data_IF_928807568918
#
_entry.id   IF_928807568918
#
_cell.length_a   1.000
_cell.length_b   1.000
_cell.length_c   1.000
_cell.angle_alpha   90.00
_cell.angle_beta   90.00
_cell.angle_gamma   90.00
#
_symmetry.space_group_name_H-M   'P 1'
#
loop_
_entity.id
_entity.type
_entity.pdbx_description
1 polymer ?
#
# COMPACT_ATOMS: atom_id res chain seq x y z
N UNK A 1 4.93 19.01 -73.76
CA UNK A 1 5.32 18.58 -72.07
C UNK A 1 4.12 18.38 -71.77
N UNK A 2 4.04 17.09 -70.91
CA UNK A 2 2.53 16.86 -70.17
C UNK A 2 3.45 17.46 -68.60
N UNK A 3 2.12 18.37 -67.92
CA UNK A 3 1.86 18.52 -66.58
C UNK A 3 1.53 17.42 -65.77
N UNK A 4 2.37 17.28 -64.77
CA UNK A 4 1.84 16.14 -63.72
C UNK A 4 2.04 17.02 -62.46
N UNK A 5 1.02 18.30 -62.32
CA UNK A 5 0.65 18.63 -60.93
C UNK A 5 -0.65 18.74 -60.63
N UNK A 6 -0.98 17.33 -60.19
CA UNK A 6 -1.92 17.27 -59.13
C UNK A 6 -2.56 15.87 -58.74
N UNK A 7 -1.57 15.18 -58.33
CA UNK A 7 -2.24 13.83 -57.72
C UNK A 7 -1.60 13.59 -56.58
N UNK A 8 -0.64 14.31 -56.06
CA UNK A 8 -0.24 13.81 -54.71
C UNK A 8 -0.66 14.93 -53.52
N UNK A 9 -1.84 16.23 -53.60
CA UNK A 9 -2.30 16.76 -52.84
C UNK A 9 -3.71 16.09 -51.73
N UNK A 10 -4.27 15.11 -52.80
CA UNK A 10 -5.53 14.53 -51.77
C UNK A 10 -5.29 13.50 -51.28
N UNK A 11 -3.89 12.72 -51.46
CA UNK A 11 -3.76 11.38 -50.04
C UNK A 11 -3.47 11.83 -49.08
N UNK A 12 -2.38 12.97 -48.74
CA UNK A 12 -1.89 13.41 -47.40
C UNK A 12 -3.12 13.81 -46.14
N UNK A 13 -4.03 14.16 -46.81
CA UNK A 13 -5.18 14.77 -46.28
C UNK A 13 -6.45 13.73 -45.64
N UNK A 14 -5.91 12.40 -46.15
CA UNK A 14 -6.75 10.87 -45.55
C UNK A 14 -5.95 10.67 -44.44
N UNK A 15 -4.98 10.92 -44.44
CA UNK A 15 -4.21 9.61 -43.65
C UNK A 15 -4.53 10.95 -42.25
N UNK A 16 -4.60 12.06 -42.10
CA UNK A 16 -4.54 13.04 -40.81
C UNK A 16 -5.61 13.21 -40.46
N UNK A 17 -6.81 12.41 -40.88
CA UNK A 17 -8.52 12.30 -40.37
C UNK A 17 -8.62 11.23 -39.73
N UNK A 18 -7.51 9.67 -40.28
CA UNK A 18 -8.05 8.80 -39.44
C UNK A 18 -7.02 8.55 -38.05
N UNK A 19 -6.42 9.00 -37.37
CA UNK A 19 -5.75 9.10 -36.37
C UNK A 19 -6.58 9.52 -35.15
N UNK A 20 -7.63 10.06 -34.93
CA UNK A 20 -8.50 10.43 -33.98
C UNK A 20 -9.83 9.43 -33.56
N UNK A 21 -9.18 7.86 -34.40
CA UNK A 21 -10.28 7.29 -33.67
C UNK A 21 -9.08 6.01 -33.37
N UNK A 22 -7.76 5.59 -32.74
CA UNK A 22 -7.26 5.50 -31.92
C UNK A 22 -7.17 5.82 -30.72
N UNK A 23 -8.51 6.33 -30.22
CA UNK A 23 -8.82 6.63 -28.54
C UNK A 23 -8.50 5.72 -27.92
N UNK A 24 -7.46 5.37 -27.07
CA UNK A 24 -7.11 4.54 -25.96
C UNK A 24 -8.37 5.01 -25.26
N UNK A 25 -9.10 3.85 -24.75
CA UNK A 25 -9.55 3.88 -23.21
C UNK A 25 -8.91 3.71 -22.41
N UNK A 26 -9.13 5.20 -21.53
CA UNK A 26 -8.09 5.79 -20.01
C UNK A 26 -8.05 4.03 -19.37
N UNK A 27 -7.21 3.95 -18.77
CA UNK A 27 -6.93 2.96 -18.18
C UNK A 27 -7.92 3.06 -16.74
N UNK A 28 -8.02 1.96 -16.76
CA UNK A 28 -8.92 0.84 -16.14
C UNK A 28 -9.12 1.64 -14.38
N UNK A 29 -9.63 2.82 -14.09
CA UNK A 29 -8.85 3.16 -13.21
C UNK A 29 -9.63 2.60 -11.58
N UNK A 30 -8.40 1.52 -10.97
CA UNK A 30 -8.74 0.81 -10.33
C UNK A 30 -9.74 0.87 -8.64
N UNK A 31 -10.96 1.80 -8.99
CA UNK A 31 -11.47 2.70 -7.58
C UNK A 31 -11.72 1.38 -6.49
N UNK A 32 -10.49 1.76 -5.74
CA UNK A 32 -10.37 1.14 -4.20
C UNK A 32 -12.38 0.86 -3.88
N UNK A 33 -12.13 0.07 -3.42
CA UNK A 33 -13.70 -0.56 -2.97
C UNK A 33 -13.30 -0.91 -1.23
N UNK A 34 -14.19 -0.10 -0.47
CA UNK A 34 -13.59 -0.59 0.79
C UNK A 34 -14.20 -1.72 1.42
N UNK A 35 -13.05 -2.42 1.96
CA UNK A 35 -12.98 -3.93 2.68
C UNK A 35 -13.83 -3.60 3.87
N UNK A 36 -14.70 -4.78 4.44
CA UNK A 36 -14.75 -4.22 5.82
C UNK A 36 -13.27 -5.10 6.36
N UNK A 37 -13.16 -4.72 7.57
CA UNK A 37 -11.77 -4.87 8.26
C UNK A 37 -11.74 -5.17 9.50
N UNK A 38 -13.73 -5.50 9.85
CA UNK A 38 -13.92 -6.22 10.89
C UNK A 38 -14.28 -7.92 9.84
N UNK A 39 -13.42 -9.04 10.91
CA UNK A 39 -14.07 -10.44 10.20
C UNK A 39 -14.74 -10.80 11.70
N UNK A 40 -15.81 -11.52 12.04
CA UNK A 40 -16.61 -12.07 13.17
C UNK A 40 -15.92 -13.56 12.31
N UNK A 41 -15.63 -14.66 13.43
CA UNK A 41 -15.57 -15.93 12.99
C UNK A 41 -16.74 -16.54 13.20
N UNK A 42 -17.39 -17.59 12.37
CA UNK A 42 -18.46 -18.26 12.91
C UNK A 42 -18.20 -19.67 13.38
N UNK A 43 -19.22 -20.03 14.11
CA UNK A 43 -19.00 -21.14 15.32
C UNK A 43 -18.15 -22.47 14.58
N UNK A 44 -18.24 -22.68 13.06
CA UNK A 44 -17.90 -23.72 12.59
C UNK A 44 -16.46 -23.42 12.42
N UNK A 45 -15.75 -22.19 12.68
CA UNK A 45 -14.26 -21.60 12.33
C UNK A 45 -13.80 -21.51 13.52
N UNK A 46 -12.50 -22.60 13.56
CA UNK A 46 -12.25 -22.42 14.63
C UNK A 46 -10.49 -22.58 14.43
N UNK A 47 -9.85 -20.87 14.88
CA UNK A 47 -8.35 -21.00 14.65
C UNK A 47 -7.76 -20.44 16.30
N UNK A 48 -6.75 -21.08 16.51
CA UNK A 48 -5.94 -21.12 17.73
C UNK A 48 -5.32 -19.30 17.06
N UNK A 49 -5.60 -18.57 18.42
CA UNK A 49 -4.21 -17.68 18.62
C UNK A 49 -2.77 -17.58 18.02
N UNK A 50 -2.41 -18.64 18.13
CA UNK A 50 -1.09 -18.89 18.34
C UNK A 50 -0.56 -19.54 17.01
N UNK A 51 -1.76 -19.43 16.00
CA UNK A 51 -1.30 -20.45 14.18
C UNK A 51 -1.55 -18.78 13.48
N UNK A 52 -0.79 -18.01 13.41
CA UNK A 52 -0.99 -16.72 12.71
C UNK A 52 -1.19 -16.93 11.53
N UNK A 53 -0.52 -17.91 11.00
CA UNK A 53 0.08 -18.55 9.31
C UNK A 53 -1.24 -19.04 8.90
N UNK A 54 -1.51 -19.30 9.76
CA UNK A 54 -3.36 -20.05 9.07
C UNK A 54 -4.78 -19.10 9.31
N UNK A 55 -4.17 -18.35 10.19
CA UNK A 55 -5.28 -17.18 10.27
C UNK A 55 -5.08 -16.16 8.97
N UNK A 56 -4.03 -15.57 8.71
CA UNK A 56 -3.66 -15.24 7.73
C UNK A 56 -3.74 -15.91 6.38
N UNK A 57 -3.24 -17.10 6.04
CA UNK A 57 -3.25 -17.53 4.85
C UNK A 57 -4.92 -18.06 4.28
N UNK A 58 -5.54 -18.59 5.58
CA UNK A 58 -6.85 -19.03 5.07
C UNK A 58 -8.13 -17.82 5.23
N UNK A 59 -7.88 -16.88 5.60
CA UNK A 59 -9.05 -16.13 5.67
C UNK A 59 -8.32 -14.64 5.66
N UNK A 60 -7.09 -13.82 4.95
CA UNK A 60 -6.66 -12.79 4.66
C UNK A 60 -6.30 -12.83 3.18
N UNK A 61 -5.71 -14.63 2.69
CA UNK A 61 -5.32 -14.65 1.39
C UNK A 61 -4.05 -13.53 1.00
N UNK A 62 -2.91 -13.70 2.29
CA UNK A 62 -2.14 -12.57 1.65
C UNK A 62 -0.83 -13.84 0.78
N UNK A 63 -0.36 -13.01 0.68
CA UNK A 63 1.07 -13.46 0.17
C UNK A 63 1.78 -13.99 0.73
N UNK A 64 2.83 -15.29 -0.24
CA UNK A 64 3.72 -16.16 0.64
C UNK A 64 4.88 -15.03 0.87
N UNK A 65 5.06 -14.31 0.26
CA UNK A 65 6.29 -13.43 0.50
C UNK A 65 6.21 -12.49 1.71
N UNK A 66 4.60 -12.43 2.54
CA UNK A 66 4.29 -11.69 3.77
C UNK A 66 4.70 -12.30 4.81
N UNK A 67 5.02 -11.45 5.70
CA UNK A 67 5.18 -11.70 6.97
C UNK A 67 4.50 -11.18 8.12
N UNK A 68 3.95 -11.77 9.51
CA UNK A 68 4.16 -10.39 10.41
C UNK A 68 4.74 -10.31 11.56
N UNK A 69 4.98 -9.48 12.05
CA UNK A 69 5.77 -8.85 13.10
C UNK A 69 4.61 -7.98 14.29
N UNK A 70 5.19 -8.49 15.56
CA UNK A 70 3.91 -8.69 16.37
C UNK A 70 4.78 -7.21 17.18
N UNK A 71 3.55 -6.66 17.44
CA UNK A 71 3.60 -5.21 17.76
C UNK A 71 3.48 -4.93 18.93
N UNK A 72 2.15 -5.59 19.49
CA UNK A 72 1.80 -5.50 20.90
C UNK A 72 0.36 -6.32 21.21
N UNK A 73 0.35 -6.73 22.73
CA UNK A 73 -0.61 -7.50 23.53
C UNK A 73 -1.46 -6.83 24.19
N UNK A 74 -3.15 -6.58 24.16
CA UNK A 74 -3.88 -6.23 25.58
C UNK A 74 -4.71 -7.12 25.93
N UNK A 75 -5.09 -7.06 27.33
CA UNK A 75 -6.30 -8.22 27.34
C UNK A 75 -7.04 -7.19 28.50
N UNK A 76 -8.19 -7.50 27.81
CA UNK A 76 -9.91 -6.08 28.13
C UNK A 76 -10.16 -6.96 29.39
N UNK A 77 -10.95 -6.14 30.01
CA UNK A 77 -12.06 -6.76 31.14
C UNK A 77 -13.04 -7.80 31.10
N UNK A 78 -13.17 -7.81 29.98
CA UNK A 78 -13.74 -8.88 29.57
C UNK A 78 -13.38 -10.15 29.58
N UNK A 79 -11.60 -10.30 29.52
CA UNK A 79 -10.62 -11.51 29.09
C UNK A 79 -10.47 -11.30 27.64
N UNK A 80 -10.84 -11.13 26.71
CA UNK A 80 -10.40 -11.22 25.40
C UNK A 80 -9.01 -11.01 25.54
N UNK A 81 -8.27 -11.14 24.36
CA UNK A 81 -6.78 -11.09 24.69
C UNK A 81 -6.69 -10.71 22.54
N UNK A 82 -5.73 -9.48 22.92
CA UNK A 82 -6.19 -8.52 21.44
C UNK A 82 -4.53 -8.54 20.68
N UNK A 83 -3.93 -9.09 20.15
CA UNK A 83 -2.82 -8.99 19.56
C UNK A 83 -2.27 -8.05 18.19
N UNK A 84 -1.72 -7.13 18.10
CA UNK A 84 -1.77 -6.78 16.94
C UNK A 84 -0.11 -7.27 16.22
N UNK A 85 -0.30 -7.04 15.06
CA UNK A 85 1.27 -7.45 14.00
C UNK A 85 0.43 -6.67 13.12
N UNK A 86 2.16 -6.33 12.39
CA UNK A 86 2.22 -5.51 11.36
C UNK A 86 2.66 -6.39 9.76
N UNK A 87 2.11 -5.80 9.09
CA UNK A 87 2.48 -6.86 7.91
C UNK A 87 3.89 -6.23 7.29
N UNK A 88 4.66 -7.62 6.87
CA UNK A 88 5.93 -7.04 6.37
C UNK A 88 5.61 -7.80 4.81
N UNK A 89 6.07 -7.57 3.69
CA UNK A 89 6.62 -7.84 2.55
C UNK A 89 7.76 -7.99 1.97
N UNK A 90 8.48 -9.15 2.44
CA UNK A 90 9.95 -9.54 1.84
C UNK A 90 10.77 -8.64 3.01
N UNK A 91 10.43 -8.95 4.14
CA UNK A 91 11.06 -8.15 5.26
C UNK A 91 10.82 -6.48 5.27
N UNK A 92 10.15 -5.83 4.26
CA UNK A 92 10.11 -4.24 4.31
C UNK A 92 8.60 -4.26 4.83
N UNK A 93 8.28 -3.58 6.23
CA UNK A 93 7.40 -3.19 6.83
C UNK A 93 6.24 -2.37 5.43
N UNK A 94 5.13 -3.03 5.27
CA UNK A 94 3.60 -2.40 4.44
C UNK A 94 3.14 -1.49 5.32
N UNK A 95 3.15 -0.15 5.45
CA UNK A 95 2.82 0.84 6.25
C UNK A 95 1.31 1.24 5.66
N UNK A 96 1.12 1.29 7.04
CA UNK A 96 -0.68 0.98 7.60
C UNK A 96 -1.32 -0.16 7.42
N UNK A 97 -0.90 -1.46 7.28
CA UNK A 97 -1.27 -2.17 7.31
C UNK A 97 -0.98 -3.73 8.48
N UNK A 98 -2.08 -3.84 9.03
CA UNK A 98 -1.97 -4.63 10.42
C UNK A 98 -3.18 -5.57 10.76
N UNK A 99 -2.78 -6.29 11.66
CA UNK A 99 -4.00 -7.42 11.75
C UNK A 99 -3.98 -7.01 13.34
N UNK A 100 -5.16 -7.22 13.97
CA UNK A 100 -5.39 -7.43 15.18
C UNK A 100 -6.29 -8.78 15.30
N UNK A 101 -5.88 -9.68 16.01
CA UNK A 101 -6.21 -10.96 16.52
C UNK A 101 -7.18 -10.79 17.18
N UNK A 102 -8.75 -10.87 17.83
CA UNK A 102 -9.16 -10.72 18.69
C UNK A 102 -9.34 -12.17 19.32
N UNK A 103 -9.16 -12.87 20.42
CA UNK A 103 -8.99 -13.87 20.95
C UNK A 103 -9.97 -14.14 22.62
N UNK A 104 -10.49 -15.11 22.77
CA UNK A 104 -11.21 -15.89 23.83
C UNK A 104 -10.47 -17.06 24.16
N UNK A 105 -10.00 -17.46 25.80
CA UNK A 105 -9.61 -18.26 26.16
C UNK A 105 -8.83 -19.40 24.95
N UNK A 106 -7.86 -18.91 24.37
CA UNK A 106 -6.82 -19.15 23.32
C UNK A 106 -7.59 -19.46 21.85
N UNK A 107 -8.84 -19.38 21.76
CA UNK A 107 -9.54 -19.15 20.43
C UNK A 107 -9.85 -17.86 19.86
N UNK A 108 -9.52 -17.80 18.17
CA UNK A 108 -10.00 -16.39 17.37
C UNK A 108 -11.58 -16.49 17.87
N UNK A 109 -11.83 -15.28 17.43
CA UNK A 109 -13.36 -15.12 17.80
C UNK A 109 -13.91 -13.58 16.94
N UNK A 110 -12.55 -13.13 16.52
CA UNK A 110 -13.04 -11.77 15.76
C UNK A 110 -11.02 -11.81 15.06
N UNK A 111 -11.13 -10.87 14.33
CA UNK A 111 -10.08 -9.97 13.47
C UNK A 111 -10.68 -9.04 12.90
N UNK A 112 -10.02 -7.54 13.23
CA UNK A 112 -9.90 -6.54 12.83
C UNK A 112 -8.42 -6.10 11.75
N UNK A 113 -8.49 -6.16 10.70
CA UNK A 113 -7.10 -6.17 9.51
C UNK A 113 -7.46 -4.70 8.29
N UNK A 114 -6.25 -4.64 8.40
CA UNK A 114 -5.99 -3.33 6.91
C UNK A 114 -4.87 -4.43 5.99
N UNK A 115 -4.95 -5.58 6.24
CA UNK A 115 -3.73 -6.12 5.38
C UNK A 115 -3.70 -5.89 4.15
N UNK A 116 -2.45 -6.12 2.92
CA UNK A 116 -2.69 -5.63 2.07
C UNK A 116 -1.95 -6.86 0.99
N UNK A 117 -3.14 -7.57 0.20
CA UNK A 117 -2.47 -8.55 -0.85
C UNK A 117 -1.76 -8.08 -1.77
N UNK A 118 -0.17 -8.49 -1.81
CA UNK A 118 0.76 -7.90 -2.40
C UNK A 118 1.40 -8.79 -3.58
N UNK A 119 0.82 -8.43 -5.41
CA UNK A 119 1.02 -9.17 -6.27
C UNK A 119 3.02 -8.76 -7.10
N UNK A 120 3.74 -9.74 -6.52
CA UNK A 120 5.02 -9.30 -7.47
C UNK A 120 5.55 -8.15 -7.50
N UNK A 121 5.43 -7.16 -6.51
CA UNK A 121 6.31 -5.96 -6.31
C UNK A 121 7.74 -6.50 -6.19
N UNK A 122 8.32 -5.24 -7.56
CA UNK A 122 10.15 -4.94 -6.49
C UNK A 122 10.03 -4.31 -5.94
N UNK A 123 10.86 -4.77 -4.70
CA UNK A 123 11.21 -4.08 -3.72
C UNK A 123 12.51 -3.57 -3.80
N UNK A 124 13.10 -3.41 -4.59
CA UNK A 124 14.60 -2.89 -4.90
C UNK A 124 14.10 -1.31 -4.89
N UNK A 125 15.27 -0.47 -4.19
CA UNK A 125 14.79 1.21 -4.51
C UNK A 125 15.20 1.91 -5.94
N UNK A 126 14.87 2.67 -6.51
CA UNK A 126 15.44 3.50 -7.79
C UNK A 126 16.09 4.08 -7.14
N UNK A 127 15.19 5.05 -6.09
CA UNK A 127 15.72 6.64 -5.51
C UNK A 127 16.58 6.48 -4.33
N UNK A 128 17.84 6.68 -4.05
CA UNK A 128 18.04 7.32 -2.57
C UNK A 128 17.33 8.14 -1.74
N UNK A 129 17.29 7.73 -0.35
CA UNK A 129 16.79 8.14 0.46
C UNK A 129 16.96 10.03 0.40
N UNK A 130 18.15 10.39 -0.01
CA UNK A 130 17.95 11.79 0.19
C UNK A 130 17.37 12.29 -1.18
N UNK A 131 17.68 11.69 -2.45
CA UNK A 131 16.73 11.54 -3.25
C UNK A 131 15.44 11.97 -3.41
N UNK A 132 14.81 11.17 -2.29
CA UNK A 132 13.49 10.83 -1.67
C UNK A 132 13.26 11.77 -1.38
N UNK A 133 14.02 12.18 -0.15
CA UNK A 133 13.29 13.48 0.92
C UNK A 133 13.49 14.62 0.06
N UNK A 134 14.52 15.03 -0.81
CA UNK A 134 14.20 16.30 -1.44
C UNK A 134 13.49 16.77 -2.32
N UNK A 135 12.83 15.54 -3.09
CA UNK A 135 11.69 15.34 -3.83
C UNK A 135 10.48 15.55 -3.37
N UNK A 136 9.99 15.26 -2.20
CA UNK A 136 9.21 14.90 -1.03
C UNK A 136 8.87 16.84 -0.70
N UNK A 137 10.36 17.09 -0.22
CA UNK A 137 10.42 18.52 0.25
C UNK A 137 9.82 19.68 -0.93
N UNK A 138 10.17 19.38 -2.36
CA UNK A 138 10.14 19.87 -3.22
C UNK A 138 8.50 20.18 -3.94
N UNK A 139 8.02 18.94 -3.27
CA UNK A 139 6.55 18.42 -3.67
C UNK A 139 5.46 19.36 -2.99
N UNK A 140 5.89 19.08 -1.32
CA UNK A 140 4.98 19.94 -0.32
C UNK A 140 5.52 21.28 -0.29
N UNK A 141 6.84 22.13 -0.49
CA UNK A 141 7.46 23.02 -0.68
C UNK A 141 6.94 23.99 0.57
N UNK A 142 7.00 23.32 1.49
CA UNK A 142 7.46 24.23 2.66
C UNK A 142 8.83 25.38 2.82
N UNK A 143 8.84 26.36 3.27
CA UNK A 143 9.82 27.95 3.53
C UNK A 143 10.75 26.54 4.36
N UNK A 144 10.06 26.09 5.58
CA UNK A 144 11.10 25.42 6.41
C UNK A 144 9.98 24.57 7.19
N UNK A 145 11.27 23.56 7.80
CA UNK A 145 10.66 22.15 8.45
C UNK A 145 10.68 22.01 9.63
N UNK A 146 10.13 21.58 10.21
CA UNK A 146 10.29 21.68 11.97
C UNK A 146 11.48 21.01 12.42
N UNK A 147 11.86 19.67 11.12
CA UNK A 147 13.52 19.34 11.97
C UNK A 147 14.53 20.07 11.43
N UNK A 148 14.35 21.18 10.67
CA UNK A 148 15.54 22.22 10.24
C UNK A 148 15.91 23.52 10.72
N UNK A 149 14.60 23.47 11.95
CA UNK A 149 15.13 24.33 13.05
C UNK A 149 15.77 23.94 14.73
N UNK A 150 16.45 23.82 14.75
CA UNK A 150 17.39 22.99 15.66
C UNK A 150 16.54 23.38 17.71
N UNK A 151 16.05 24.91 17.36
CA UNK A 151 15.38 25.28 18.39
C UNK A 151 13.89 24.72 18.92
N UNK A 152 12.96 24.57 17.87
CA UNK A 152 11.87 23.76 17.86
C UNK A 152 11.90 22.23 17.71
N UNK A 153 12.71 21.38 17.02
CA UNK A 153 13.10 20.02 17.03
C UNK A 153 13.63 19.68 17.84
N UNK A 154 14.36 20.41 19.18
CA UNK A 154 14.51 20.20 20.72
C UNK A 154 13.39 20.28 21.51
N UNK A 155 12.79 21.20 21.78
CA UNK A 155 11.17 21.31 22.20
C UNK A 155 10.34 20.15 22.01
N UNK A 156 9.59 19.59 20.53
CA UNK A 156 9.56 18.49 20.18
C UNK A 156 9.98 17.06 20.51
N UNK A 157 11.02 16.54 20.77
CA UNK A 157 12.15 15.91 20.65
C UNK A 157 12.03 15.19 19.21
N UNK A 158 11.83 15.69 18.18
CA UNK A 158 11.26 15.48 16.69
C UNK A 158 12.92 15.50 15.66
N UNK A 159 12.89 14.11 15.18
CA UNK A 159 14.09 14.88 14.33
C UNK A 159 13.96 14.32 13.07
N UNK A 160 14.64 14.72 11.78
CA UNK A 160 14.34 14.59 10.35
C UNK A 160 13.27 13.11 10.00
N UNK A 161 12.96 13.12 9.08
CA UNK A 161 12.36 11.85 8.55
C UNK A 161 13.53 11.11 8.00
N UNK A 162 13.91 9.99 8.45
CA UNK A 162 14.55 9.11 7.88
C UNK A 162 14.28 7.88 7.33
N UNK A 163 14.49 7.23 5.85
CA UNK A 163 14.01 6.09 5.18
C UNK A 163 14.43 4.50 5.83
N UNK A 164 13.31 3.71 5.59
CA UNK A 164 13.72 2.69 6.19
C UNK A 164 14.40 1.50 5.28
N UNK A 165 14.98 1.61 3.95
CA UNK A 165 15.57 0.93 2.79
C UNK A 165 16.70 1.84 2.39
#
# INVERSE_FOLDING_TARGET
MKNYLNRFGMSVVVILTTAFALAQKPPKQEVYEPQPTLMVLSQNQSYSRNNLSAITQDLLGVDSASTFEFVKQDIDELGFTHDVYRQLYRALPVEFAQINVHAKAGQVTALTNTTVVINDLDTRPTLSERSALNSAKSFVNGRTYLWEDAQSSALMDYQGPGGEL
#
